data_IF_894547934000
#
_entry.id   IF_894547934000
#
_cell.length_a   1.000
_cell.length_b   1.000
_cell.length_c   1.000
_cell.angle_alpha   90.00
_cell.angle_beta   90.00
_cell.angle_gamma   90.00
#
_symmetry.space_group_name_H-M   'P 1'
#
loop_
_entity.id
_entity.type
_entity.pdbx_description
1 polymer ?
#
# COMPACT_ATOMS: atom_id res chain seq x y z
N UNK A 1 13.88 46.16 1.32
CA UNK A 1 13.81 44.54 1.68
C UNK A 1 12.56 44.23 0.89
N UNK A 2 12.60 43.42 -0.46
CA UNK A 2 11.74 42.90 -1.35
C UNK A 2 10.49 42.38 -0.51
N UNK A 3 9.56 42.06 -0.59
CA UNK A 3 8.65 41.29 0.22
C UNK A 3 8.02 40.00 -0.72
N UNK A 4 8.72 38.16 -0.11
CA UNK A 4 8.69 37.61 -1.10
C UNK A 4 6.82 36.73 -0.47
N UNK A 5 6.27 36.61 -1.83
CA UNK A 5 4.81 36.21 -1.03
C UNK A 5 5.13 34.46 -0.81
N UNK A 6 5.17 33.88 -0.28
CA UNK A 6 5.10 32.50 -0.05
C UNK A 6 3.92 31.78 -0.89
N UNK A 7 3.99 30.84 -2.16
CA UNK A 7 3.32 30.04 -2.97
C UNK A 7 2.89 29.11 -2.02
N UNK A 8 2.00 28.11 -2.36
CA UNK A 8 1.58 26.42 -1.35
C UNK A 8 2.51 25.39 -1.67
N UNK A 9 3.50 25.43 -2.42
CA UNK A 9 4.61 24.67 -2.11
C UNK A 9 6.16 25.76 -2.91
N UNK A 10 7.07 24.97 -2.61
CA UNK A 10 8.22 25.83 -3.09
C UNK A 10 8.58 25.94 -4.63
N UNK A 11 9.25 26.69 -5.50
CA UNK A 11 9.32 26.59 -6.59
C UNK A 11 10.26 25.61 -6.74
N UNK A 12 11.65 25.23 -5.97
CA UNK A 12 12.49 24.47 -6.11
C UNK A 12 11.84 22.83 -6.01
N UNK A 13 11.11 22.55 -4.99
CA UNK A 13 10.53 21.67 -4.76
C UNK A 13 9.71 21.09 -6.28
N UNK A 14 9.09 22.26 -6.29
CA UNK A 14 7.80 21.50 -7.94
C UNK A 14 8.93 20.85 -8.96
N UNK A 15 10.31 22.20 -8.99
CA UNK A 15 11.13 21.37 -10.05
C UNK A 15 11.27 20.16 -10.19
N UNK A 16 12.42 19.94 -8.15
CA UNK A 16 12.84 18.64 -8.37
C UNK A 16 12.08 17.47 -7.96
N UNK A 17 11.00 17.46 -7.57
CA UNK A 17 10.06 16.37 -6.75
C UNK A 17 9.35 15.89 -7.63
N UNK A 18 9.20 14.59 -7.55
CA UNK A 18 7.78 14.07 -7.81
C UNK A 18 6.59 14.30 -7.71
N UNK A 19 5.54 14.13 -8.61
CA UNK A 19 4.07 14.82 -8.33
C UNK A 19 3.68 14.46 -6.91
N UNK A 20 4.17 13.17 -6.28
CA UNK A 20 3.38 12.72 -5.17
C UNK A 20 4.29 13.64 -3.90
N UNK A 21 5.10 13.66 -4.23
CA UNK A 21 6.07 14.21 -3.08
C UNK A 21 6.28 15.69 -2.89
N UNK A 22 5.65 16.36 -4.43
CA UNK A 22 5.19 17.72 -3.81
C UNK A 22 3.36 18.10 -3.80
N UNK A 23 2.29 17.11 -4.16
CA UNK A 23 1.49 16.74 -3.43
C UNK A 23 1.23 16.86 -1.93
N UNK A 24 2.52 16.11 -0.88
CA UNK A 24 2.59 16.12 -0.16
C UNK A 24 2.56 17.00 0.75
N UNK A 25 3.51 18.26 0.68
CA UNK A 25 3.45 19.51 0.67
C UNK A 25 2.75 20.28 0.56
N UNK A 26 2.13 20.12 -0.41
CA UNK A 26 0.36 20.49 -0.76
C UNK A 26 -0.29 20.93 0.18
N UNK A 27 -0.83 19.41 0.60
CA UNK A 27 -1.27 19.00 1.70
C UNK A 27 -0.81 19.27 3.26
N UNK A 28 0.20 19.33 3.34
CA UNK A 28 0.66 20.31 4.35
C UNK A 28 0.17 21.53 4.59
N UNK A 29 0.87 22.54 3.78
CA UNK A 29 0.09 23.74 3.02
C UNK A 29 -1.37 23.71 3.63
N UNK A 30 -2.35 23.22 2.36
CA UNK A 30 -3.62 23.02 2.70
C UNK A 30 -4.32 22.81 4.26
N UNK A 31 -3.62 21.87 4.95
CA UNK A 31 -4.10 21.45 6.14
C UNK A 31 -3.63 22.88 7.52
N UNK A 32 -2.62 23.46 7.07
CA UNK A 32 -2.71 25.06 8.08
C UNK A 32 -3.54 25.63 7.60
N UNK A 33 -4.21 25.90 6.49
CA UNK A 33 -4.96 27.20 6.28
C UNK A 33 -6.51 26.92 6.79
N UNK A 34 -6.78 25.98 6.94
CA UNK A 34 -8.06 25.16 8.01
C UNK A 34 -9.39 25.47 7.41
N UNK A 35 -9.83 26.13 6.44
CA UNK A 35 -10.76 27.09 5.45
C UNK A 35 -11.23 25.96 4.59
N UNK A 36 -11.84 26.18 3.86
CA UNK A 36 -12.56 25.51 2.61
C UNK A 36 -11.79 25.68 1.51
N UNK A 37 -11.63 24.88 0.60
CA UNK A 37 -10.02 24.68 -0.50
C UNK A 37 -11.22 25.03 -2.06
N UNK A 38 -10.55 25.63 -2.35
CA UNK A 38 -10.81 26.09 -4.23
C UNK A 38 -9.61 26.18 -5.02
N UNK A 39 -8.92 24.86 -5.56
CA UNK A 39 -8.45 25.09 -6.66
C UNK A 39 -8.06 25.93 -7.28
N UNK A 40 -8.81 26.60 -8.40
CA UNK A 40 -8.89 27.84 -9.12
C UNK A 40 -8.12 29.03 -7.80
N UNK A 41 -8.69 29.12 -6.71
CA UNK A 41 -8.09 30.18 -5.77
C UNK A 41 -6.66 30.08 -5.47
N UNK A 42 -6.16 28.82 -5.33
CA UNK A 42 -4.75 27.99 -4.50
C UNK A 42 -4.04 28.33 -6.51
N UNK A 43 -4.11 28.18 -6.99
CA UNK A 43 -3.12 28.12 -8.81
C UNK A 43 -2.74 29.68 -8.61
N UNK A 44 -4.16 30.41 -8.55
CA UNK A 44 -4.17 31.93 -8.38
C UNK A 44 -3.19 32.86 -7.81
N UNK A 45 -3.45 32.17 -6.68
CA UNK A 45 -2.61 32.64 -5.57
C UNK A 45 -0.58 32.35 -5.67
N UNK A 46 -0.63 31.13 -5.94
CA UNK A 46 0.72 30.44 -6.28
C UNK A 46 0.92 31.18 -7.47
N UNK A 47 0.28 31.57 -8.92
CA UNK A 47 0.80 32.34 -9.70
C UNK A 47 1.00 33.53 -9.25
N UNK A 48 0.34 34.65 -8.67
CA UNK A 48 0.63 35.79 -8.30
C UNK A 48 1.72 35.75 -6.94
N UNK A 49 2.26 34.81 -6.17
CA UNK A 49 3.35 34.34 -5.45
C UNK A 49 4.47 34.46 -6.40
N UNK A 50 4.46 33.38 -7.26
CA UNK A 50 5.76 33.12 -8.37
C UNK A 50 6.04 34.33 -9.05
N UNK A 51 5.06 34.65 -9.64
CA UNK A 51 5.27 35.68 -10.60
C UNK A 51 5.89 37.26 -9.64
N UNK A 52 5.25 37.18 -8.85
CA UNK A 52 5.79 38.55 -7.58
C UNK A 52 7.43 38.51 -6.85
N UNK A 53 8.02 36.51 -7.71
CA UNK A 53 9.17 36.50 -6.77
C UNK A 53 10.19 36.40 -8.31
N UNK A 54 9.38 36.80 -9.17
CA UNK A 54 10.17 36.58 -10.38
C UNK A 54 11.04 35.18 -10.88
N UNK A 55 9.85 34.40 -10.47
CA UNK A 55 10.41 32.97 -10.98
C UNK A 55 10.24 32.65 -12.06
N UNK A 56 11.13 31.67 -13.24
CA UNK A 56 11.34 31.64 -14.47
C UNK A 56 10.32 30.63 -14.56
N UNK A 57 9.48 30.15 -15.65
CA UNK A 57 8.57 29.16 -16.23
C UNK A 57 7.47 29.08 -15.59
N UNK A 58 6.57 30.45 -14.65
CA UNK A 58 5.53 30.16 -13.90
C UNK A 58 4.18 29.25 -14.63
N UNK A 59 4.35 29.45 -15.82
CA UNK A 59 3.06 28.13 -16.62
C UNK A 59 3.46 26.94 -15.86
N UNK A 60 5.14 26.57 -15.83
CA UNK A 60 4.99 24.80 -15.68
C UNK A 60 5.29 24.65 -14.59
N UNK A 61 5.74 25.60 -13.54
CA UNK A 61 4.84 25.70 -12.30
C UNK A 61 3.60 25.25 -11.41
N UNK A 62 3.15 25.97 -12.46
CA UNK A 62 1.51 25.82 -11.92
C UNK A 62 0.84 24.57 -12.48
N UNK A 63 1.47 24.04 -13.22
CA UNK A 63 1.17 22.65 -14.70
C UNK A 63 1.82 21.79 -13.18
N UNK A 64 2.84 21.77 -13.20
CA UNK A 64 2.94 20.84 -11.54
C UNK A 64 2.30 21.17 -10.11
N UNK A 65 1.80 21.94 -9.77
CA UNK A 65 1.20 22.38 -8.44
C UNK A 65 -0.40 21.77 -8.47
N UNK A 66 -0.66 22.17 -10.14
CA UNK A 66 -1.79 21.71 -10.74
C UNK A 66 -1.89 19.97 -11.02
N UNK A 67 -0.86 19.12 -11.27
CA UNK A 67 -0.49 17.69 -11.05
C UNK A 67 -0.73 16.79 -9.89
N UNK A 68 0.26 17.81 -8.68
CA UNK A 68 -0.15 17.83 -7.59
C UNK A 68 -1.16 17.81 -6.42
N UNK A 69 -2.18 18.58 -7.15
CA UNK A 69 -3.32 18.66 -6.70
C UNK A 69 -4.21 17.74 -7.00
N UNK A 70 -4.43 16.86 -8.58
CA UNK A 70 -5.01 16.09 -9.07
C UNK A 70 -4.79 14.88 -8.53
N UNK A 71 -3.66 14.84 -7.86
CA UNK A 71 -2.70 13.74 -6.75
C UNK A 71 -3.83 13.43 -6.22
N UNK A 72 -3.74 14.52 -4.94
CA UNK A 72 -4.55 14.74 -4.01
C UNK A 72 -6.13 14.13 -3.95
N UNK A 73 -6.29 14.68 -5.15
CA UNK A 73 -7.94 13.95 -5.13
C UNK A 73 -8.03 12.65 -5.52
N UNK A 74 -7.26 12.19 -6.13
CA UNK A 74 -7.02 10.58 -6.58
C UNK A 74 -6.77 9.59 -5.33
N UNK A 75 -6.14 10.30 -4.44
CA UNK A 75 -5.97 9.77 -3.17
C UNK A 75 -6.77 9.94 -2.09
N UNK A 76 -7.87 10.51 -2.08
CA UNK A 76 -9.14 10.62 -1.37
C UNK A 76 -8.54 11.71 -0.41
N UNK A 77 -7.61 12.82 -0.08
CA UNK A 77 -6.98 13.60 0.27
C UNK A 77 -7.97 14.47 0.75
N UNK A 78 -8.78 14.75 -0.71
CA UNK A 78 -9.08 15.70 -0.96
C UNK A 78 -10.32 15.72 -1.36
N UNK A 79 -11.81 15.62 -0.84
CA UNK A 79 -13.10 15.86 -2.21
C UNK A 79 -14.49 16.93 -1.68
N UNK A 80 -15.01 17.25 -1.90
CA UNK A 80 -15.63 17.86 -1.93
C UNK A 80 -16.55 18.39 -0.55
N UNK A 81 -16.60 19.78 -0.42
CA UNK A 81 -17.05 20.64 0.82
C UNK A 81 -19.17 20.42 0.44
N UNK A 82 -19.56 19.78 1.36
CA UNK A 82 -21.00 19.48 1.04
C UNK A 82 -21.82 20.54 1.98
N UNK A 83 -20.95 21.93 2.17
CA UNK A 83 -21.97 23.16 2.09
C UNK A 83 -22.15 23.85 1.03
N UNK A 84 -20.90 23.83 0.29
CA UNK A 84 -20.69 25.35 -0.84
C UNK A 84 -20.51 23.95 -2.51
N UNK A 85 -21.20 25.19 -3.21
CA UNK A 85 -21.29 24.58 -4.71
C UNK A 85 -20.48 24.87 -5.68
N UNK A 86 -20.14 24.59 -7.01
CA UNK A 86 -19.15 25.24 -7.74
C UNK A 86 -17.27 24.59 -7.47
N UNK A 87 -16.85 23.40 -6.91
CA UNK A 87 -15.75 22.76 -6.80
C UNK A 87 -14.94 23.11 -5.80
N UNK A 88 -15.67 23.34 -4.88
CA UNK A 88 -15.22 23.76 -3.50
C UNK A 88 -14.45 22.43 -2.55
N UNK A 89 -13.74 21.74 -1.89
CA UNK A 89 -12.96 21.27 -1.64
C UNK A 89 -12.77 21.21 0.24
N UNK A 90 -12.62 20.05 0.88
CA UNK A 90 -12.33 20.32 2.14
C UNK A 90 -11.11 18.83 2.29
N UNK A 91 -10.46 19.06 3.26
CA UNK A 91 -9.53 18.07 3.45
C UNK A 91 -10.70 16.32 3.82
N UNK A 92 -10.27 15.66 3.48
CA UNK A 92 -10.85 14.29 3.94
C UNK A 92 -10.82 13.83 5.39
N UNK A 93 -11.47 12.71 6.14
CA UNK A 93 -10.55 12.36 7.24
C UNK A 93 -9.20 11.90 7.42
N UNK A 94 -9.25 11.10 5.88
CA UNK A 94 -8.08 10.13 5.62
C UNK A 94 -6.90 11.41 5.66
N UNK A 95 -7.22 12.16 4.78
CA UNK A 95 -6.75 13.83 3.98
C UNK A 95 -5.81 14.86 5.62
N UNK A 96 -6.70 14.81 6.44
CA UNK A 96 -6.58 15.26 7.85
C UNK A 96 -5.43 14.55 8.65
N UNK A 97 -5.33 13.00 8.79
CA UNK A 97 -4.70 12.50 9.19
C UNK A 97 -3.33 11.91 8.61
N UNK A 98 -3.49 12.16 7.53
CA UNK A 98 -1.97 12.14 7.02
C UNK A 98 -1.16 13.38 6.93
N UNK A 99 -1.93 14.46 7.10
CA UNK A 99 -1.23 15.54 7.01
C UNK A 99 -0.77 15.75 8.69
N UNK A 100 -1.27 15.14 10.02
CA UNK A 100 -1.04 15.12 10.90
C UNK A 100 0.30 14.72 11.44
N UNK A 101 -0.03 12.84 10.55
CA UNK A 101 1.09 12.36 11.10
C UNK A 101 1.84 11.61 10.44
N UNK A 102 2.58 11.46 9.74
CA UNK A 102 3.55 10.39 8.58
C UNK A 102 2.87 8.80 8.78
N UNK A 103 3.33 8.35 10.11
CA UNK A 103 2.72 7.12 10.14
C UNK A 103 1.14 6.75 9.89
N UNK A 104 0.61 7.30 10.01
CA UNK A 104 -1.19 7.05 9.57
C UNK A 104 -0.63 7.42 8.00
N UNK A 105 0.15 8.50 7.45
CA UNK A 105 -0.31 8.26 6.18
C UNK A 105 0.76 6.96 5.49
N UNK A 106 1.77 6.52 6.31
CA UNK A 106 2.48 5.05 6.17
C UNK A 106 1.87 3.63 6.11
N UNK A 107 0.56 3.91 7.01
CA UNK A 107 -0.35 2.70 7.27
C UNK A 107 -1.25 2.96 6.27
N UNK A 108 -1.94 4.48 5.88
CA UNK A 108 -2.80 4.63 4.59
C UNK A 108 -2.19 3.82 3.00
N UNK A 109 -1.14 4.06 2.58
CA UNK A 109 -0.86 3.65 1.56
C UNK A 109 -0.48 2.25 1.63
N UNK A 110 -0.04 1.89 3.15
CA UNK A 110 0.15 -0.01 3.03
C UNK A 110 -0.74 -0.64 2.89
N UNK A 111 -1.97 -0.16 3.43
CA UNK A 111 -3.84 -0.46 2.87
C UNK A 111 -4.08 -0.65 1.45
N UNK A 112 -3.58 0.66 0.98
CA UNK A 112 -4.25 0.81 -0.48
C UNK A 112 -3.28 -0.49 -0.86
N UNK A 113 -2.31 -0.54 -0.83
CA UNK A 113 -1.59 -1.92 -1.72
C UNK A 113 -2.08 -3.10 -1.78
N UNK A 114 -3.17 -3.81 -0.40
CA UNK A 114 -4.74 -4.66 -0.93
C UNK A 114 -5.52 -4.11 -1.08
N UNK A 115 -5.87 -2.99 -1.92
CA UNK A 115 -6.87 -2.58 -2.56
C UNK A 115 -7.11 -3.18 -3.70
N UNK A 116 -6.45 -3.44 -4.23
CA UNK A 116 -5.79 -3.84 -5.85
C UNK A 116 -6.65 -5.46 -5.83
N UNK A 117 -7.37 -5.55 -4.86
CA UNK A 117 -7.80 -7.54 -4.88
C UNK A 117 -6.90 -8.28 -4.23
N UNK A 118 -7.28 -8.56 -3.38
CA UNK A 118 -6.64 -9.98 -2.81
C UNK A 118 -7.12 -11.41 -3.34
N UNK A 119 -6.64 -12.03 -3.20
CA UNK A 119 -7.08 -13.84 -3.71
C UNK A 119 -8.36 -13.66 -2.84
N UNK A 120 -9.26 -14.72 -3.77
CA UNK A 120 -10.58 -14.35 -2.85
C UNK A 120 -10.67 -15.49 -1.57
N UNK A 121 -9.88 -16.00 -1.39
CA UNK A 121 -9.39 -17.23 0.29
C UNK A 121 -8.86 -16.03 1.45
N UNK A 122 -8.42 -15.13 1.11
CA UNK A 122 -8.16 -13.72 1.65
C UNK A 122 -9.07 -12.99 1.73
N UNK A 123 -9.26 -11.91 0.60
CA UNK A 123 -9.83 -10.98 0.71
C UNK A 123 -10.87 -10.23 1.29
N UNK A 124 -11.84 -11.30 2.07
CA UNK A 124 -12.74 -10.62 3.14
C UNK A 124 -12.24 -11.05 4.20
N UNK A 125 -11.46 -11.18 5.19
CA UNK A 125 -11.02 -11.60 6.28
C UNK A 125 -9.89 -10.94 6.56
N UNK A 126 -9.19 -11.45 5.94
CA UNK A 126 -7.49 -10.60 6.03
C UNK A 126 -7.49 -8.91 5.77
N UNK A 127 -8.24 -8.76 4.92
CA UNK A 127 -8.35 -7.56 4.54
C UNK A 127 -9.29 -6.40 5.89
N UNK A 128 -10.49 -7.08 5.87
CA UNK A 128 -11.13 -6.28 7.20
C UNK A 128 -10.05 -6.30 8.62
N UNK A 129 -8.77 -7.32 8.92
CA UNK A 129 -8.27 -7.08 9.99
C UNK A 129 -7.44 -5.89 9.83
N UNK A 130 -6.84 -6.05 8.60
CA UNK A 130 -5.67 -5.11 8.45
C UNK A 130 -6.31 -3.65 8.41
N UNK A 131 -7.68 -3.28 7.83
CA UNK A 131 -7.82 -2.02 8.03
C UNK A 131 -8.55 -1.27 9.70
N UNK A 132 -8.26 -2.50 9.97
CA UNK A 132 -8.85 -2.13 11.48
C UNK A 132 -7.29 -1.42 12.23
N UNK A 133 -6.06 -1.77 11.78
CA UNK A 133 -4.57 -1.43 12.32
C UNK A 133 -4.20 -2.56 12.79
N UNK A 134 -5.00 -3.92 13.12
CA UNK A 134 -4.02 -5.20 13.29
C UNK A 134 -3.15 -6.02 12.28
N UNK A 135 -1.93 -4.81 11.90
CA UNK A 135 -1.52 -5.86 11.16
C UNK A 135 -0.59 -7.12 11.67
N UNK A 136 -0.38 -7.62 12.93
CA UNK A 136 -0.12 -8.69 13.05
C UNK A 136 -0.81 -9.88 12.85
N UNK A 137 -1.94 -9.79 13.19
CA UNK A 137 -3.48 -10.44 12.84
C UNK A 137 -3.45 -11.05 11.75
N UNK A 138 -3.25 -9.70 11.23
CA UNK A 138 -3.93 -9.54 9.02
C UNK A 138 -2.53 -10.62 8.39
N UNK A 139 -1.16 -10.84 9.29
CA UNK A 139 0.03 -11.08 8.32
C UNK A 139 -0.11 -12.86 8.54
N UNK A 140 -0.74 -13.02 10.03
CA UNK A 140 -0.46 -14.22 10.42
C UNK A 140 -1.73 -15.01 9.68
N UNK A 141 -3.00 -14.46 9.74
CA UNK A 141 -4.10 -15.03 9.04
C UNK A 141 -4.35 -15.12 7.79
N UNK A 142 -3.33 -14.31 7.04
CA UNK A 142 -2.91 -14.48 5.73
C UNK A 142 -2.24 -15.85 5.13
N UNK A 143 -0.72 -16.23 5.96
CA UNK A 143 0.04 -17.41 6.25
C UNK A 143 -0.70 -18.30 6.41
N UNK A 144 -1.59 -18.58 7.71
CA UNK A 144 -2.31 -19.46 8.19
C UNK A 144 -3.34 -19.94 6.87
N UNK A 145 -4.05 -18.86 6.24
CA UNK A 145 -4.92 -19.90 5.15
C UNK A 145 -4.25 -20.40 3.72
N UNK A 146 -2.63 -19.82 3.45
CA UNK A 146 -1.65 -20.57 2.92
C UNK A 146 -1.36 -21.59 3.01
N UNK A 147 -1.20 -21.83 4.81
CA UNK A 147 -1.01 -23.21 5.26
C UNK A 147 -1.77 -24.63 5.16
N UNK A 148 -3.35 -23.90 5.54
CA UNK A 148 -4.76 -24.47 5.43
C UNK A 148 -5.09 -24.72 4.01
N UNK A 149 -4.78 -23.92 2.95
CA UNK A 149 -4.90 -24.43 1.52
C UNK A 149 -4.04 -25.55 0.96
N UNK A 150 -2.64 -25.78 1.30
CA UNK A 150 -1.44 -26.63 0.81
C UNK A 150 -1.77 -27.91 1.77
N UNK A 151 -2.29 -27.60 2.98
CA UNK A 151 -3.02 -28.70 3.72
C UNK A 151 -3.63 -29.62 2.98
N UNK A 152 -4.72 -28.62 2.34
CA UNK A 152 -6.50 -29.35 1.68
C UNK A 152 -5.64 -29.85 0.59
N UNK A 153 -5.03 -28.91 -0.66
CA UNK A 153 -5.14 -29.60 -1.68
C UNK A 153 -3.67 -31.37 -1.76
N UNK A 154 -2.89 -30.79 -0.87
CA UNK A 154 -1.88 -32.25 -0.53
C UNK A 154 -2.28 -33.65 0.31
N UNK A 155 -3.42 -33.11 0.60
CA UNK A 155 -4.22 -34.45 1.16
C UNK A 155 -3.29 -35.12 2.46
N UNK A 156 -2.77 -34.51 3.13
CA UNK A 156 -1.82 -35.30 4.34
C UNK A 156 -1.49 -34.01 5.40
N UNK A 157 -1.35 -34.75 6.88
CA UNK A 157 -1.72 -33.90 7.80
C UNK A 157 -0.32 -33.40 7.87
N UNK A 158 -0.21 -32.40 9.12
CA UNK A 158 0.81 -31.50 9.59
C UNK A 158 0.28 -30.40 9.36
N UNK A 159 1.61 -29.47 9.79
CA UNK A 159 1.71 -27.79 10.05
C UNK A 159 2.89 -27.50 9.83
N UNK A 160 3.45 -26.32 9.52
CA UNK A 160 4.14 -25.41 9.54
C UNK A 160 5.41 -25.59 8.06
N UNK A 161 6.62 -25.49 8.48
CA UNK A 161 7.58 -26.37 7.56
C UNK A 161 7.84 -27.45 7.15
N UNK A 162 7.40 -28.69 8.28
CA UNK A 162 7.49 -29.81 7.77
C UNK A 162 6.25 -29.91 7.00
N UNK A 163 5.10 -29.45 6.90
CA UNK A 163 4.61 -29.16 5.86
C UNK A 163 3.83 -29.36 4.55
N UNK A 164 5.34 -27.93 4.62
CA UNK A 164 5.32 -27.58 3.35
C UNK A 164 6.44 -28.12 2.99
N UNK A 165 7.49 -28.87 3.32
CA UNK A 165 8.59 -29.68 2.88
C UNK A 165 7.78 -30.43 2.41
N UNK A 166 6.62 -31.44 3.26
CA UNK A 166 6.18 -32.64 2.69
C UNK A 166 5.26 -32.85 1.63
N UNK A 167 4.12 -31.84 1.72
CA UNK A 167 3.79 -31.53 0.41
C UNK A 167 4.79 -31.16 -1.03
N UNK A 168 5.81 -29.96 -1.14
CA UNK A 168 6.22 -29.98 -1.89
C UNK A 168 8.15 -30.79 -2.41
N UNK A 169 7.50 -31.61 -1.13
CA UNK A 169 9.17 -32.43 -2.30
C UNK A 169 9.01 -33.08 -3.39
N UNK A 170 10.39 -32.57 -4.34
CA UNK A 170 11.01 -33.08 -5.35
C UNK A 170 10.67 -34.74 -5.72
N UNK A 171 11.04 -35.52 -4.82
CA UNK A 171 10.44 -37.10 -4.68
C UNK A 171 9.00 -37.51 -4.00
N UNK A 172 7.73 -37.28 -4.75
CA UNK A 172 6.86 -37.62 -4.47
C UNK A 172 5.92 -37.00 -3.35
N UNK A 173 6.66 -35.70 -3.43
CA UNK A 173 5.24 -34.24 -2.95
C UNK A 173 4.13 -34.14 -4.16
N UNK A 174 2.92 -34.30 -3.36
CA UNK A 174 1.77 -34.53 -4.12
C UNK A 174 1.20 -32.58 -4.91
N UNK A 175 2.15 -31.90 -4.52
CA UNK A 175 1.91 -30.86 -4.58
C UNK A 175 3.49 -30.03 -5.90
N UNK A 176 4.50 -30.98 -6.31
CA UNK A 176 5.54 -30.88 -6.65
C UNK A 176 5.27 -31.02 -8.30
N UNK A 177 5.72 -29.74 -8.46
CA UNK A 177 5.73 -29.51 -10.62
C UNK A 177 6.45 -30.93 -10.46
N UNK A 178 5.85 -31.81 -11.55
CA UNK A 178 6.39 -33.14 -12.18
C UNK A 178 7.22 -32.00 -13.49
N UNK A 179 6.47 -31.67 -14.35
CA UNK A 179 7.57 -30.83 -15.51
C UNK A 179 8.46 -29.45 -15.09
N UNK A 180 8.63 -29.21 -13.81
CA UNK A 180 9.89 -28.29 -13.43
C UNK A 180 11.24 -29.24 -13.39
N UNK A 181 12.38 -28.37 -13.60
CA UNK A 181 13.69 -28.97 -13.49
C UNK A 181 13.79 -28.91 -11.91
N UNK A 182 14.83 -30.17 -11.66
CA UNK A 182 14.85 -30.62 -10.11
C UNK A 182 15.30 -29.48 -9.17
N UNK A 183 15.60 -28.34 -9.86
CA UNK A 183 16.35 -27.01 -9.00
C UNK A 183 14.86 -26.11 -8.77
N UNK A 184 13.79 -25.97 -9.77
CA UNK A 184 12.82 -25.00 -9.48
C UNK A 184 11.89 -26.01 -8.89
N UNK A 185 11.77 -27.16 -8.88
CA UNK A 185 11.65 -28.05 -7.69
C UNK A 185 11.41 -27.66 -6.48
N UNK A 186 12.78 -27.53 -5.71
CA UNK A 186 13.07 -27.25 -4.74
C UNK A 186 12.94 -25.97 -4.26
N UNK A 187 13.47 -24.83 -5.21
CA UNK A 187 13.05 -23.56 -5.40
C UNK A 187 11.69 -23.52 -4.33
N UNK A 188 10.08 -23.96 -5.05
CA UNK A 188 9.04 -23.94 -4.74
C UNK A 188 9.13 -24.46 -3.81
N UNK A 189 9.45 -25.34 -2.95
CA UNK A 189 9.10 -25.79 -1.69
C UNK A 189 10.11 -25.21 -0.73
N UNK A 190 11.22 -24.22 -1.05
CA UNK A 190 11.96 -23.53 -0.01
C UNK A 190 11.24 -22.01 -0.30
N UNK A 191 10.35 -21.75 -0.75
CA UNK A 191 10.00 -20.72 -0.45
C UNK A 191 8.71 -20.68 -0.03
N UNK A 192 7.90 -21.80 0.06
CA UNK A 192 6.40 -21.90 0.91
C UNK A 192 7.09 -22.17 2.33
N UNK A 193 7.73 -22.99 2.68
CA UNK A 193 8.72 -23.48 3.51
C UNK A 193 8.92 -22.03 4.49
N UNK A 194 10.08 -21.36 3.40
CA UNK A 194 10.56 -20.27 3.92
C UNK A 194 9.32 -18.73 4.52
N UNK A 195 8.31 -19.07 3.76
CA UNK A 195 7.41 -18.16 4.23
C UNK A 195 6.78 -18.37 5.14
N UNK A 196 6.45 -19.52 5.79
CA UNK A 196 5.94 -20.14 7.15
C UNK A 196 6.44 -20.07 8.00
N UNK A 197 7.89 -20.69 8.05
CA UNK A 197 8.84 -20.26 8.69
C UNK A 197 9.66 -18.92 9.24
N UNK A 198 9.79 -18.06 8.16
CA UNK A 198 9.69 -16.76 8.27
C UNK A 198 8.56 -15.88 9.36
N UNK A 199 7.49 -16.02 8.46
CA UNK A 199 6.87 -14.91 8.71
C UNK A 199 5.69 -15.30 9.95
N UNK A 200 5.16 -16.30 9.31
CA UNK A 200 3.97 -17.20 10.91
C UNK A 200 4.50 -17.96 11.77
N UNK A 201 5.24 -19.07 12.02
CA UNK A 201 6.22 -18.96 12.75
C UNK A 201 5.83 -18.53 13.99
N UNK A 202 6.83 -17.35 13.93
CA UNK A 202 7.40 -16.52 14.90
C UNK A 202 5.94 -16.03 15.76
N UNK A 203 4.86 -15.32 15.18
CA UNK A 203 3.74 -15.00 15.27
C UNK A 203 2.86 -16.20 16.37
N UNK A 204 3.19 -17.74 15.86
CA UNK A 204 2.44 -18.49 16.58
C UNK A 204 3.19 -18.91 18.03
N UNK A 205 4.16 -18.30 18.26
CA UNK A 205 4.71 -18.45 19.76
C UNK A 205 4.90 -17.21 20.74
N UNK A 206 5.00 -16.34 19.96
CA UNK A 206 5.70 -14.56 20.66
C UNK A 206 3.98 -13.89 19.38
N UNK A 207 4.52 -12.81 20.64
CA UNK A 207 4.03 -11.30 19.58
C UNK A 207 5.04 -10.54 18.89
N UNK A 208 4.71 -10.38 17.60
CA UNK A 208 5.50 -10.03 16.63
C UNK A 208 4.82 -8.65 16.38
N UNK A 209 5.47 -7.36 16.75
CA UNK A 209 5.46 -6.22 16.41
C UNK A 209 6.02 -5.75 14.76
N UNK A 210 4.93 -5.61 14.00
CA UNK A 210 5.21 -4.70 12.84
C UNK A 210 5.50 -3.54 13.01
N UNK A 211 6.24 -2.52 13.27
CA UNK A 211 6.75 -1.67 13.35
C UNK A 211 6.90 -0.34 12.35
N UNK A 212 6.73 -1.06 11.30
CA UNK A 212 5.92 -0.56 9.47
C UNK A 212 4.85 -1.56 9.29
N UNK A 213 3.95 -0.84 9.00
CA UNK A 213 2.89 -1.48 8.68
C UNK A 213 2.69 -2.12 6.87
N UNK A 214 3.82 -1.78 6.21
CA UNK A 214 3.91 -1.68 5.07
C UNK A 214 5.01 -3.29 4.97
N UNK A 215 5.47 -3.59 5.97
CA UNK A 215 5.76 -4.93 5.94
C UNK A 215 4.62 -5.86 6.40
N UNK A 216 3.87 -6.15 7.01
CA UNK A 216 2.63 -6.53 7.23
C UNK A 216 2.13 -6.43 6.15
N UNK A 217 1.83 -5.51 5.05
CA UNK A 217 0.86 -5.69 4.04
C UNK A 217 1.73 -6.32 3.25
N UNK A 218 3.52 -5.91 2.84
CA UNK A 218 4.21 -6.95 2.01
C UNK A 218 3.82 -8.63 2.39
N UNK A 219 3.83 -8.72 3.55
CA UNK A 219 3.99 -10.34 4.17
C UNK A 219 2.26 -10.75 3.51
N UNK A 220 1.20 -9.83 4.07
CA UNK A 220 0.10 -10.17 3.03
C UNK A 220 0.08 -10.56 1.80
N UNK A 221 0.62 -9.40 0.78
CA UNK A 221 0.88 -9.72 -0.70
C UNK A 221 1.65 -11.35 -1.18
N UNK A 222 2.60 -11.14 -0.31
CA UNK A 222 3.34 -12.85 -0.50
C UNK A 222 2.47 -14.11 -0.33
N UNK A 223 1.55 -13.82 0.90
CA UNK A 223 0.94 -14.70 1.23
C UNK A 223 -0.24 -15.05 -0.07
N UNK A 224 -0.93 -13.58 -0.84
CA UNK A 224 -1.67 -13.59 -1.61
C UNK A 224 -1.24 -13.97 -2.97
N UNK A 225 0.37 -13.98 -3.71
CA UNK A 225 1.10 -14.59 -4.80
C UNK A 225 1.05 -16.19 -4.46
N UNK A 226 1.58 -16.29 -2.89
CA UNK A 226 1.04 -18.50 -2.79
C UNK A 226 0.43 -18.65 -3.28
N UNK A 227 -0.74 -18.20 -2.72
CA UNK A 227 -2.50 -18.62 -2.60
C UNK A 227 -2.11 -18.63 -4.60
N UNK A 228 -1.92 -17.78 -5.44
CA UNK A 228 -2.20 -17.44 -6.72
C UNK A 228 -1.21 -18.88 -7.44
N UNK A 229 -0.18 -19.28 -6.71
CA UNK A 229 0.44 -20.11 -7.22
C UNK A 229 -0.32 -21.85 -6.81
N UNK A 230 -0.87 -21.68 -5.56
CA UNK A 230 -1.63 -22.51 -5.57
C UNK A 230 -2.64 -22.99 -6.21
N UNK A 231 -3.29 -22.04 -6.92
CA UNK A 231 -4.53 -21.69 -7.75
C UNK A 231 -3.54 -22.80 -9.03
N UNK A 232 -2.35 -22.78 -9.63
CA UNK A 232 -1.99 -23.30 -11.16
C UNK A 232 -1.82 -24.99 -10.38
N UNK A 233 -1.39 -24.91 -8.60
CA UNK A 233 -1.03 -26.24 -8.42
C UNK A 233 -2.14 -26.91 -8.44
N UNK A 234 -3.55 -26.72 -8.11
CA UNK A 234 -4.74 -27.20 -8.07
C UNK A 234 -5.08 -26.97 -9.91
N UNK A 235 -4.89 -26.49 -10.99
CA UNK A 235 -5.56 -26.61 -11.79
C UNK A 235 -4.52 -27.63 -12.57
N UNK A 236 -3.38 -28.00 -12.49
CA UNK A 236 -2.28 -28.94 -12.76
C UNK A 236 -2.82 -30.50 -12.10
N UNK A 237 -3.06 -30.55 -10.99
CA UNK A 237 -3.65 -31.81 -10.35
C UNK A 237 -4.89 -32.28 -10.24
N UNK A 238 -5.89 -31.58 -11.09
CA UNK A 238 -7.68 -31.21 -11.44
C UNK A 238 -7.35 -32.46 -12.85
#
# INVERSE_FOLDING_TARGET
>A
MNMTYSGPVDPADLRSLPTSEAALLLLQHLARDGGALNSNNTFRGAEQAYRNNGEPNVDVLLTKLSDAWAWLEAQAYLGPDPRQTGGWQRLTSRGREAAEDPNLRTAQIAADRLTMGLHPLLDGNVRAIFALGDHETAAFAALKAVEVRVRDLAGIEGLGVPLMRSAFKKDGGVLADPDADGGEQQATMDLFAGAIGTFKNPASHRTVDYGDPTEAAEVVLLADLLMRLLDRVEQRTQ
#
